data_IF_072980908343
#
_entry.id   IF_072980908343
#
_cell.length_a   1.000
_cell.length_b   1.000
_cell.length_c   1.000
_cell.angle_alpha   90.00
_cell.angle_beta   90.00
_cell.angle_gamma   90.00
#
_symmetry.space_group_name_H-M   'P 1'
#
loop_
_entity.id
_entity.type
_entity.pdbx_description
1 polymer ?
#
# COMPACT_ATOMS: atom_id res chain seq x y z
N UNK A 1 -14.52 1.51 -0.94
CA UNK A 1 -13.53 2.03 -1.73
C UNK A 1 -14.14 2.08 -3.50
N UNK A 2 -14.38 1.38 -3.86
CA UNK A 2 -15.03 1.52 -5.30
C UNK A 2 -15.50 2.68 -5.60
N UNK A 3 -16.64 2.92 -4.47
CA UNK A 3 -17.34 4.07 -4.84
C UNK A 3 -16.29 5.64 -4.27
N UNK A 4 -15.38 5.66 -3.78
CA UNK A 4 -14.58 6.83 -3.46
C UNK A 4 -13.46 6.63 -4.37
N UNK A 5 -13.22 5.71 -5.25
CA UNK A 5 -12.52 5.50 -6.69
C UNK A 5 -13.39 6.23 -7.70
N UNK A 6 -14.57 5.61 -8.31
CA UNK A 6 -15.40 6.43 -8.99
C UNK A 6 -15.82 7.96 -8.57
N UNK A 7 -15.95 8.39 -7.12
CA UNK A 7 -16.55 9.74 -6.67
C UNK A 7 -14.81 10.32 -6.97
N UNK A 8 -14.32 10.00 -7.33
CA UNK A 8 -12.78 10.52 -7.80
C UNK A 8 -12.30 10.42 -9.02
N UNK A 9 -13.32 9.77 -9.83
CA UNK A 9 -12.69 9.64 -11.69
C UNK A 9 -11.83 8.47 -11.54
N UNK A 10 -11.63 7.55 -10.94
CA UNK A 10 -10.81 6.74 -10.95
C UNK A 10 -11.37 4.85 -11.23
N UNK A 11 -11.53 4.46 -12.63
CA UNK A 11 -12.23 3.35 -13.41
C UNK A 11 -11.71 2.14 -12.49
N UNK A 12 -12.26 1.50 -11.55
CA UNK A 12 -11.70 0.23 -10.40
C UNK A 12 -12.05 -0.86 -11.37
N UNK A 13 -10.89 -1.65 -11.84
CA UNK A 13 -10.84 -3.51 -12.25
C UNK A 13 -10.28 -3.89 -11.20
N UNK A 14 -11.23 -4.84 -10.98
CA UNK A 14 -11.34 -5.58 -10.38
C UNK A 14 -10.63 -6.90 -10.64
N UNK A 15 -9.26 -7.59 -10.26
CA UNK A 15 -9.27 -9.01 -10.75
C UNK A 15 -9.39 -10.10 -9.40
N UNK A 16 -10.19 -10.70 -9.57
CA UNK A 16 -11.00 -11.79 -8.34
C UNK A 16 -9.73 -12.84 -8.14
N UNK A 17 -9.05 -12.95 -9.07
CA UNK A 17 -7.69 -14.16 -9.09
C UNK A 17 -6.86 -13.01 -7.62
N UNK A 18 -6.55 -12.00 -7.77
CA UNK A 18 -5.99 -11.77 -6.45
C UNK A 18 -6.59 -11.48 -5.36
N UNK A 19 -6.65 -12.57 -4.60
CA UNK A 19 -7.61 -12.84 -2.83
C UNK A 19 -6.30 -12.38 -2.12
N UNK A 20 -6.84 -11.88 -1.04
CA UNK A 20 -5.83 -11.87 0.95
C UNK A 20 -5.19 -12.81 0.86
N UNK A 21 -5.34 -13.96 0.74
CA UNK A 21 -4.72 -14.87 0.96
C UNK A 21 -3.27 -15.36 0.03
N UNK A 22 -2.40 -15.81 0.39
CA UNK A 22 -1.36 -16.60 -0.55
C UNK A 22 -2.03 -17.82 -1.01
N UNK A 23 -2.07 -17.87 -2.06
CA UNK A 23 -2.77 -19.35 -2.97
C UNK A 23 -1.75 -19.43 -3.88
N UNK A 24 -0.78 -19.98 -4.42
CA UNK A 24 0.19 -20.63 -5.82
C UNK A 24 -0.78 -20.75 -6.79
N UNK A 25 -1.74 -20.86 -6.79
CA UNK A 25 -2.17 -21.30 -8.12
C UNK A 25 -2.76 -19.49 -8.85
N UNK A 26 -3.97 -19.41 -7.35
CA UNK A 26 -4.86 -18.04 -8.11
C UNK A 26 -3.79 -16.95 -8.09
N UNK A 27 -2.42 -16.65 -7.48
CA UNK A 27 -1.57 -16.00 -7.86
C UNK A 27 -0.83 -15.64 -9.14
N UNK A 28 -0.33 -17.07 -9.23
CA UNK A 28 0.12 -17.49 -10.79
C UNK A 28 -1.24 -16.82 -11.90
N UNK A 29 -2.19 -17.16 -11.86
CA UNK A 29 -3.22 -16.57 -12.45
C UNK A 29 -3.41 -15.13 -12.44
N UNK A 30 -3.23 -14.73 -11.00
CA UNK A 30 -3.20 -13.30 -11.05
C UNK A 30 -2.45 -12.43 -11.59
N UNK A 31 -1.10 -12.95 -11.85
CA UNK A 31 0.19 -12.64 -12.50
C UNK A 31 -0.21 -12.46 -13.66
N UNK A 32 -0.86 -13.56 -14.66
CA UNK A 32 -0.72 -13.82 -15.72
C UNK A 32 -1.96 -12.62 -16.38
N UNK A 33 -3.00 -12.45 -15.76
CA UNK A 33 -3.94 -11.58 -16.20
C UNK A 33 -3.31 -9.77 -15.93
N UNK A 34 -2.50 -9.91 -14.88
CA UNK A 34 -1.94 -8.34 -14.63
C UNK A 34 -0.93 -7.99 -15.51
N UNK A 35 -0.21 -8.91 -16.21
CA UNK A 35 0.38 -9.25 -17.23
C UNK A 35 -0.10 -8.52 -18.45
N UNK A 36 -1.27 -9.56 -19.31
CA UNK A 36 -2.03 -9.18 -20.41
C UNK A 36 -2.44 -7.74 -19.89
N UNK A 37 -2.89 -7.36 -18.76
CA UNK A 37 -3.82 -5.89 -18.80
C UNK A 37 -2.71 -4.71 -18.79
N UNK A 38 -1.17 -5.20 -18.53
CA UNK A 38 -0.47 -4.00 -18.41
C UNK A 38 0.06 -3.96 -19.69
N UNK A 39 0.28 -5.26 -20.21
CA UNK A 39 0.53 -5.02 -21.96
C UNK A 39 -0.54 -4.45 -23.14
N UNK A 40 -1.58 -4.64 -22.48
CA UNK A 40 -2.86 -3.73 -23.29
C UNK A 40 -2.69 -2.26 -23.03
N UNK A 41 -2.49 -2.03 -21.74
CA UNK A 41 -2.66 -0.43 -21.11
C UNK A 41 -1.45 0.38 -21.64
N UNK A 42 -0.57 -0.56 -21.62
CA UNK A 42 1.09 0.45 -21.89
C UNK A 42 1.17 1.06 -21.10
N UNK A 43 1.04 1.02 -20.05
CA UNK A 43 1.33 1.87 -18.84
C UNK A 43 2.74 2.88 -18.76
N UNK A 44 2.84 3.78 -18.39
CA UNK A 44 4.50 4.79 -18.50
C UNK A 44 4.98 4.41 -17.15
N UNK A 45 4.17 3.96 -16.20
CA UNK A 45 4.18 3.80 -14.57
C UNK A 45 3.24 2.89 -13.91
N UNK A 46 3.99 2.26 -13.29
CA UNK A 46 2.85 1.40 -12.37
C UNK A 46 3.56 1.34 -11.01
N UNK A 47 2.35 1.91 -10.28
CA UNK A 47 2.62 2.14 -8.82
C UNK A 47 2.00 1.27 -7.86
N UNK A 48 2.62 0.71 -7.04
CA UNK A 48 1.35 -0.46 -6.48
C UNK A 48 1.66 -0.30 -5.48
N UNK A 49 0.74 -0.84 -4.25
CA UNK A 49 0.78 -1.05 -2.82
C UNK A 49 0.41 -2.19 -2.25
N UNK A 50 0.68 -2.38 -0.86
CA UNK A 50 0.51 -3.99 -0.19
C UNK A 50 1.12 -5.14 -0.87
N UNK A 51 1.37 -5.80 -0.08
CA UNK A 51 2.92 -7.33 -0.15
C UNK A 51 2.55 -7.98 -1.48
N UNK A 52 1.29 -8.26 -1.27
CA UNK A 52 1.29 -9.50 -1.82
C UNK A 52 0.54 -8.22 -3.62
N UNK A 53 -0.04 -7.72 -3.71
CA UNK A 53 -0.51 -6.98 -4.94
C UNK A 53 0.42 -6.20 -5.04
N UNK A 54 1.46 -5.63 -4.59
CA UNK A 54 2.78 -5.29 -5.11
C UNK A 54 3.65 -6.11 -5.45
N UNK A 55 3.67 -6.99 -5.04
CA UNK A 55 4.48 -8.27 -5.99
C UNK A 55 4.00 -9.10 -7.33
N UNK A 56 2.98 -8.83 -7.23
CA UNK A 56 2.47 -9.37 -8.28
C UNK A 56 2.76 -7.70 -9.46
N UNK A 57 2.28 -7.14 -9.12
CA UNK A 57 2.21 -5.74 -9.89
C UNK A 57 3.71 -5.67 -10.69
N UNK A 58 4.74 -5.60 -9.40
CA UNK A 58 6.42 -5.13 -9.92
C UNK A 58 6.33 -5.69 -10.60
N UNK A 59 6.03 -7.38 -10.65
CA UNK A 59 6.80 -8.31 -11.47
C UNK A 59 5.86 -8.19 -13.06
N UNK A 60 4.79 -8.03 -12.83
CA UNK A 60 3.89 -7.76 -14.32
C UNK A 60 4.39 -6.61 -15.06
N UNK A 61 5.04 -5.38 -14.35
CA UNK A 61 5.18 -4.22 -14.85
C UNK A 61 6.90 -4.75 -15.30
N UNK A 62 7.69 -5.29 -14.70
CA UNK A 62 9.03 -5.80 -15.12
C UNK A 62 8.73 -6.81 -16.72
N UNK A 63 7.73 -7.71 -16.24
CA UNK A 63 8.04 -8.32 -17.38
C UNK A 63 7.20 -8.20 -18.98
N UNK A 64 6.73 -6.67 -18.38
CA UNK A 64 6.00 -5.89 -19.36
C UNK A 64 7.07 -4.62 -20.07
N UNK A 65 8.13 -4.51 -18.86
CA UNK A 65 9.15 -3.33 -19.51
C UNK A 65 8.65 -2.16 -19.15
N UNK A 66 7.37 -1.61 -18.47
CA UNK A 66 6.85 -0.66 -17.96
C UNK A 66 8.20 0.28 -17.84
N UNK A 67 8.32 1.51 -18.10
CA UNK A 67 9.64 2.27 -17.72
C UNK A 67 9.40 3.03 -16.56
N UNK A 68 8.63 2.98 -15.61
CA UNK A 68 8.61 3.24 -14.49
C UNK A 68 7.86 2.40 -13.18
N UNK A 69 9.03 2.02 -12.32
CA UNK A 69 8.28 1.06 -11.39
C UNK A 69 8.11 1.77 -9.98
N UNK A 70 7.02 2.17 -9.33
CA UNK A 70 7.14 2.37 -7.72
C UNK A 70 6.38 1.88 -6.58
N UNK A 71 7.04 1.59 -5.51
CA UNK A 71 5.89 0.51 -4.63
C UNK A 71 5.80 1.68 -3.25
N UNK A 72 4.73 1.81 -3.04
CA UNK A 72 4.67 2.34 -1.76
C UNK A 72 4.31 1.24 -0.27
N UNK A 73 5.29 1.10 0.61
CA UNK A 73 4.78 0.47 1.65
C UNK A 73 4.34 1.32 2.75
N UNK A 74 2.94 1.14 3.07
CA UNK A 74 1.98 1.53 4.24
C UNK A 74 2.48 1.01 5.62
N UNK A 75 3.75 -0.31 5.94
CA UNK A 75 3.87 -0.63 6.81
C UNK A 75 4.59 -2.01 6.53
N UNK A 76 4.94 -2.87 7.45
CA UNK A 76 5.92 -4.23 7.09
C UNK A 76 5.72 -4.96 8.07
N UNK A 77 6.07 -6.44 7.61
CA UNK A 77 5.88 -7.39 8.39
C UNK A 77 7.31 -8.45 8.96
N UNK A 78 8.33 -7.55 8.49
CA UNK A 78 9.79 -7.90 8.65
C UNK A 78 10.09 -7.71 10.56
N UNK A 79 9.42 -7.64 11.35
CA UNK A 79 9.52 -8.12 12.82
C UNK A 79 8.37 -8.28 13.38
N UNK A 80 8.42 -9.07 14.18
CA UNK A 80 7.57 -9.53 15.46
C UNK A 80 6.17 -10.04 14.93
N UNK A 81 6.20 -10.35 13.41
CA UNK A 81 4.51 -10.38 12.57
C UNK A 81 4.58 -11.53 12.35
N UNK A 82 6.28 -12.77 12.03
CA UNK A 82 6.23 -13.90 11.71
C UNK A 82 7.47 -14.53 12.17
N UNK A 83 7.56 -15.81 12.80
CA UNK A 83 8.89 -16.65 12.74
C UNK A 83 9.70 -16.41 11.86
N UNK A 84 11.57 -16.59 12.31
CA UNK A 84 12.40 -16.07 11.75
C UNK A 84 12.31 -16.36 9.93
N UNK A 85 12.01 -17.73 10.26
CA UNK A 85 12.28 -18.54 8.52
C UNK A 85 11.01 -17.46 8.20
N UNK A 86 9.77 -17.61 8.29
CA UNK A 86 9.14 -16.79 7.21
C UNK A 86 9.32 -15.17 7.15
N UNK A 87 9.75 -14.77 7.85
CA UNK A 87 10.39 -13.19 7.64
C UNK A 87 11.78 -13.24 6.98
N UNK A 88 12.32 -14.30 6.91
CA UNK A 88 13.67 -14.40 5.85
C UNK A 88 13.14 -14.22 4.57
N UNK A 89 11.95 -15.30 4.12
CA UNK A 89 11.55 -15.79 2.95
C UNK A 89 11.13 -13.90 2.55
N UNK A 90 10.04 -13.28 3.02
CA UNK A 90 8.97 -11.88 2.72
C UNK A 90 10.93 -11.08 2.93
N UNK A 91 11.64 -11.06 2.95
CA UNK A 91 12.82 -10.40 3.11
C UNK A 91 13.34 -10.52 1.85
N UNK A 92 13.53 -11.84 1.47
CA UNK A 92 14.47 -12.00 0.36
C UNK A 92 13.56 -11.77 -1.01
N UNK A 93 12.18 -11.89 -0.93
CA UNK A 93 11.15 -11.73 -1.92
C UNK A 93 11.30 -10.03 -2.57
N UNK A 94 11.26 -9.24 -0.98
CA UNK A 94 11.53 -7.57 -1.16
C UNK A 94 12.45 -7.39 -1.43
N UNK A 95 13.81 -7.60 -1.13
CA UNK A 95 14.97 -7.60 -1.66
C UNK A 95 15.02 -7.39 -3.33
N UNK A 96 14.67 -8.44 -3.51
CA UNK A 96 14.37 -8.98 -5.17
C UNK A 96 14.05 -8.02 -6.31
N UNK A 97 12.70 -7.93 -5.13
CA UNK A 97 11.55 -6.79 -5.76
C UNK A 97 12.06 -5.47 -5.90
N UNK A 98 13.24 -5.09 -4.94
CA UNK A 98 13.91 -3.45 -4.80
C UNK A 98 14.73 -3.53 -6.05
N UNK A 99 15.23 -4.46 -6.35
CA UNK A 99 16.01 -4.45 -7.45
C UNK A 99 15.46 -3.66 -8.59
N UNK A 100 14.12 -4.34 -9.00
CA UNK A 100 13.00 -4.19 -10.19
C UNK A 100 12.18 -2.69 -10.03
N UNK A 101 12.62 -2.08 -8.81
CA UNK A 101 11.36 -1.33 -8.56
C UNK A 101 12.52 0.10 -8.49
N UNK A 102 11.93 1.23 -9.32
CA UNK A 102 12.80 2.36 -9.26
C UNK A 102 12.77 3.21 -8.31
N UNK A 103 11.57 3.52 -7.71
CA UNK A 103 11.17 4.29 -6.60
C UNK A 103 10.48 3.74 -5.36
N UNK A 104 10.51 3.92 -4.03
CA UNK A 104 10.47 3.03 -2.96
C UNK A 104 9.92 4.17 -2.10
N UNK A 105 8.27 4.49 -2.08
CA UNK A 105 7.71 5.76 -1.17
C UNK A 105 7.30 4.71 0.42
N UNK A 106 8.10 5.58 1.44
CA UNK A 106 7.53 5.07 2.78
C UNK A 106 6.64 6.16 3.43
N UNK A 107 5.72 6.12 4.38
CA UNK A 107 5.01 6.94 4.96
C UNK A 107 5.95 7.92 6.18
N UNK A 108 6.96 7.74 6.40
CA UNK A 108 7.65 8.57 7.72
C UNK A 108 9.29 7.87 7.33
N UNK A 109 10.10 8.78 7.82
CA UNK A 109 11.27 8.40 8.43
C UNK A 109 11.85 7.27 8.78
N UNK A 110 11.53 6.89 9.91
CA UNK A 110 11.22 5.40 10.44
C UNK A 110 11.26 4.25 10.14
N UNK A 111 10.43 4.33 9.03
CA UNK A 111 10.07 3.25 7.96
C UNK A 111 11.09 2.97 7.32
N UNK A 112 11.61 4.35 6.54
CA UNK A 112 12.49 4.42 5.36
C UNK A 112 13.98 3.79 5.73
N UNK A 113 14.32 4.22 7.55
CA UNK A 113 15.64 3.52 8.16
C UNK A 113 15.42 2.51 7.71
N UNK A 114 14.30 1.87 8.70
CA UNK A 114 13.40 0.15 8.37
C UNK A 114 13.80 -0.94 7.21
N UNK A 115 13.59 -0.44 6.18
CA UNK A 115 13.46 -0.76 4.50
C UNK A 115 15.26 -0.46 4.38
N UNK A 116 15.57 0.39 4.71
CA UNK A 116 17.08 0.66 3.77
C UNK A 116 17.83 -0.38 4.83
N UNK A 117 17.75 -0.48 6.48
CA UNK A 117 18.68 -1.40 7.12
C UNK A 117 18.26 -2.53 6.91
N UNK A 118 16.91 -3.37 6.42
CA UNK A 118 16.71 -4.40 5.72
C UNK A 118 17.32 -4.35 4.58
N UNK A 119 18.18 -3.38 3.96
CA UNK A 119 18.93 -4.02 2.67
C UNK A 119 17.98 -3.77 1.59
N UNK A 120 16.68 -3.69 1.24
CA UNK A 120 15.32 -3.79 0.26
C UNK A 120 15.70 -3.11 -0.49
N UNK A 121 16.18 -1.84 -0.69
CA UNK A 121 16.93 -0.63 -1.15
C UNK A 121 18.05 0.36 -0.84
N UNK A 122 18.34 0.69 -1.67
CA UNK A 122 20.06 1.83 -1.76
C UNK A 122 18.93 3.18 -0.67
N UNK A 123 19.42 3.97 -0.11
CA UNK A 123 18.84 5.25 -0.02
C UNK A 123 18.20 5.97 -0.37
N UNK A 124 19.03 6.39 -1.70
CA UNK A 124 18.59 6.99 -2.74
C UNK A 124 17.17 6.44 -3.66
N UNK A 125 16.78 5.27 -3.52
CA UNK A 125 15.73 4.76 -3.94
C UNK A 125 14.42 4.95 -3.20
N UNK A 126 14.67 5.61 -2.00
CA UNK A 126 14.10 5.69 -0.58
C UNK A 126 13.12 7.30 -0.68
N UNK A 127 11.79 7.24 -0.30
CA UNK A 127 11.44 8.76 -0.55
C UNK A 127 10.36 8.97 0.72
N UNK A 128 10.49 9.51 1.83
CA UNK A 128 9.52 9.61 2.70
C UNK A 128 8.16 10.61 1.93
N UNK A 129 6.75 10.01 1.98
CA UNK A 129 6.02 10.78 1.68
C UNK A 129 4.93 10.32 2.99
N UNK A 130 4.43 11.43 3.48
CA UNK A 130 3.93 11.62 4.61
C UNK A 130 2.08 11.51 4.40
N UNK A 131 1.40 10.93 5.33
CA UNK A 131 -0.16 10.52 4.78
C UNK A 131 -0.27 12.07 4.55
N UNK A 132 -1.37 12.50 3.76
CA UNK A 132 -2.47 13.96 3.64
C UNK A 132 -3.25 13.62 4.80
N UNK A 133 -4.09 14.57 5.29
CA UNK A 133 -5.11 14.40 5.90
C UNK A 133 -6.35 15.60 5.09
N UNK A 134 -7.29 15.32 4.95
CA UNK A 134 -8.33 16.10 4.44
C UNK A 134 -8.37 17.17 5.90
N UNK A 135 -8.32 18.52 5.73
CA UNK A 135 -8.03 19.19 7.11
C UNK A 135 -9.17 19.73 7.44
N UNK A 136 -10.10 20.23 6.24
CA UNK A 136 -11.54 20.91 6.26
C UNK A 136 -12.17 20.88 7.59
N UNK A 137 -12.48 19.45 7.69
CA UNK A 137 -13.84 18.91 8.67
C UNK A 137 -13.37 19.11 9.69
N UNK A 138 -11.59 18.78 10.12
CA UNK A 138 -10.83 19.23 11.18
C UNK A 138 -11.02 20.53 11.86
N UNK A 139 -10.97 21.35 11.57
CA UNK A 139 -10.93 22.95 11.23
C UNK A 139 -12.30 23.26 11.81
N UNK A 140 -13.30 22.72 10.77
CA UNK A 140 -14.66 23.03 11.39
C UNK A 140 -15.20 22.06 12.58
N UNK A 141 -14.63 21.07 13.14
CA UNK A 141 -14.90 20.13 13.83
C UNK A 141 -15.41 20.76 15.59
N UNK A 142 -14.87 22.18 15.91
CA UNK A 142 -15.72 22.70 17.14
C UNK A 142 -17.31 23.10 17.21
N UNK A 143 -17.48 23.63 15.66
CA UNK A 143 -18.95 23.37 15.22
C UNK A 143 -19.88 22.61 15.45
N UNK A 144 -19.22 20.91 15.36
CA UNK A 144 -19.51 19.93 15.88
C UNK A 144 -19.30 19.32 17.33
N UNK A 145 -19.08 19.98 18.43
CA UNK A 145 -18.60 19.99 19.45
C UNK A 145 -20.04 19.43 20.40
N UNK A 146 -19.87 18.05 21.04
CA UNK A 146 -21.18 17.75 21.71
C UNK A 146 -22.28 16.99 20.54
N UNK A 147 -22.50 17.37 19.64
CA UNK A 147 -22.71 16.57 18.74
C UNK A 147 -23.55 14.81 19.35
N UNK A 148 -22.19 14.34 19.05
CA UNK A 148 -21.58 12.62 19.15
C UNK A 148 -22.02 12.71 20.13
N UNK A 149 -21.60 13.40 21.94
CA UNK A 149 -22.21 12.89 22.87
C UNK A 149 -24.02 13.18 22.82
N UNK A 150 -24.64 13.63 22.36
CA UNK A 150 -26.29 13.85 22.10
C UNK A 150 -26.80 12.56 21.58
N UNK A 151 -26.07 12.11 20.58
CA UNK A 151 -26.44 11.21 20.05
C UNK A 151 -26.32 9.76 20.49
N UNK A 152 -25.44 9.76 21.40
CA UNK A 152 -25.38 8.46 21.98
C UNK A 152 -25.91 8.76 23.84
N UNK A 153 -26.43 9.54 23.68
CA UNK A 153 -26.98 9.96 25.20
C UNK A 153 -26.12 10.21 26.11
N UNK A 154 -24.79 10.29 26.22
CA UNK A 154 -24.05 10.49 27.22
C UNK A 154 -23.62 12.58 27.72
N UNK A 155 -24.23 12.08 28.86
CA UNK A 155 -24.04 13.21 30.02
C UNK A 155 -22.84 14.06 29.64
N UNK A 156 -23.08 15.64 29.69
CA UNK A 156 -22.09 16.26 29.59
C UNK A 156 -20.28 16.53 30.29
N UNK A 157 -20.62 15.54 31.66
CA UNK A 157 -19.84 15.98 32.85
C UNK A 157 -19.07 14.40 32.81
N UNK A 158 -19.65 13.45 32.01
CA UNK A 158 -19.18 12.03 31.81
C UNK A 158 -17.82 12.39 30.65
N UNK A 159 -16.56 11.53 30.75
CA UNK A 159 -15.07 11.74 30.31
C UNK A 159 -15.45 11.23 28.74
N UNK A 160 -15.09 11.49 27.62
CA UNK A 160 -15.24 11.02 26.49
C UNK A 160 -14.12 10.95 25.67
N UNK A 161 -13.88 9.90 25.56
CA UNK A 161 -12.34 9.85 24.41
C UNK A 161 -12.23 9.23 23.66
N UNK A 162 -11.76 9.57 22.45
CA UNK A 162 -12.08 9.22 21.01
C UNK A 162 -10.88 9.53 20.05
#
# INVERSE_FOLDING_TARGET
MLDLARARSVEPIVLPALGREINPLDDLVALARMVQFVRRLTPDVVHTHMAKAGTIGRLAARICGVPLVVHTYHGHVFHSYFGAAKTRVFLTIERALGLVTDRIIVVGDGQRDEIAGYGVAPPGKLESIRLGLELAPLLHAEAARGRLRQELGIDASTPLVG
#
